data_IF_653453932542
#
_entry.id   IF_653453932542
#
_cell.length_a   1.000
_cell.length_b   1.000
_cell.length_c   1.000
_cell.angle_alpha   90.00
_cell.angle_beta   90.00
_cell.angle_gamma   90.00
#
_symmetry.space_group_name_H-M   'P 1'
#
loop_
_entity.id
_entity.type
_entity.pdbx_description
1 polymer ?
#
# COMPACT_ATOMS: atom_id res chain seq x y z
N UNK A 1 -1.10 -23.06 24.63
CA UNK A 1 -1.43 -23.35 23.42
C UNK A 1 -0.01 -24.13 23.28
N UNK A 2 -0.65 -24.78 22.13
CA UNK A 2 0.59 -25.88 21.95
C UNK A 2 0.95 -25.70 20.27
N UNK A 3 1.90 -25.75 19.68
CA UNK A 3 2.34 -25.57 18.04
C UNK A 3 4.14 -24.98 17.60
N UNK A 4 4.48 -25.12 16.86
CA UNK A 4 5.50 -24.49 16.68
C UNK A 4 5.91 -22.69 16.19
N UNK A 5 6.39 -22.17 16.83
CA UNK A 5 6.74 -20.60 16.89
C UNK A 5 8.39 -20.64 16.48
N UNK A 6 7.97 -19.98 15.30
CA UNK A 6 9.53 -19.32 14.89
C UNK A 6 9.60 -18.11 15.34
N UNK A 7 10.57 -17.58 16.12
CA UNK A 7 11.40 -16.33 16.46
C UNK A 7 12.51 -16.44 15.62
N UNK A 8 12.37 -15.18 14.30
CA UNK A 8 13.25 -14.60 13.75
C UNK A 8 13.65 -13.36 15.10
N UNK A 9 15.23 -13.35 14.92
CA UNK A 9 16.17 -11.69 16.01
C UNK A 9 16.28 -11.47 13.83
N UNK A 10 16.12 -9.95 14.10
CA UNK A 10 16.87 -8.90 12.89
C UNK A 10 17.75 -7.97 14.10
N UNK A 11 18.91 -8.12 14.29
CA UNK A 11 19.94 -8.04 14.84
C UNK A 11 19.85 -6.33 14.66
N UNK A 12 20.12 -6.19 13.32
CA UNK A 12 20.10 -5.05 12.04
C UNK A 12 19.36 -4.12 12.66
N UNK A 13 17.46 -3.81 13.01
CA UNK A 13 16.91 -3.33 13.06
C UNK A 13 16.30 -3.03 14.78
N UNK A 14 16.99 -4.24 15.31
CA UNK A 14 17.12 -4.25 16.93
C UNK A 14 15.19 -5.08 16.94
N UNK A 15 14.57 -5.97 16.41
CA UNK A 15 13.61 -6.31 16.31
C UNK A 15 12.98 -7.79 16.03
N UNK A 16 12.69 -8.34 17.08
CA UNK A 16 11.45 -9.37 16.77
C UNK A 16 10.85 -9.96 16.18
N UNK A 17 10.59 -10.72 15.13
CA UNK A 17 9.51 -11.33 14.53
C UNK A 17 9.02 -12.95 15.35
N UNK A 18 7.43 -13.14 15.58
CA UNK A 18 6.84 -14.02 15.96
C UNK A 18 6.10 -14.75 15.16
N UNK A 19 6.42 -15.73 14.18
CA UNK A 19 5.70 -16.32 13.36
C UNK A 19 5.18 -17.31 13.69
N UNK A 20 3.96 -17.18 13.89
CA UNK A 20 2.97 -18.77 14.13
C UNK A 20 2.00 -19.08 13.06
N UNK A 21 2.58 -19.76 12.86
CA UNK A 21 1.84 -21.21 12.16
C UNK A 21 0.92 -21.83 12.68
N UNK A 22 -1.10 -21.26 11.89
CA UNK A 22 -1.90 -21.57 12.29
C UNK A 22 -2.35 -22.56 11.04
N UNK A 23 -3.03 -23.23 11.20
CA UNK A 23 -3.84 -23.89 10.24
C UNK A 23 -5.11 -23.26 9.87
N UNK A 24 -5.10 -22.67 8.55
CA UNK A 24 -6.53 -21.95 8.05
C UNK A 24 -7.21 -23.32 7.50
N UNK A 25 -8.65 -23.21 8.32
CA UNK A 25 -9.47 -24.36 7.69
C UNK A 25 -9.98 -23.79 6.63
N UNK A 26 -10.32 -24.90 5.88
CA UNK A 26 -10.31 -24.58 4.37
C UNK A 26 -11.82 -23.74 4.42
N UNK A 27 -12.13 -23.21 3.63
CA UNK A 27 -13.74 -22.38 3.49
C UNK A 27 -13.96 -23.65 2.18
N UNK A 28 -15.17 -23.47 2.08
CA UNK A 28 -16.10 -24.27 1.62
C UNK A 28 -16.03 -23.34 -0.03
N UNK A 29 -16.12 -24.35 -1.19
CA UNK A 29 -16.03 -23.32 -2.49
C UNK A 29 -17.22 -22.37 -2.47
N UNK A 30 -16.80 -21.35 -3.20
CA UNK A 30 -17.65 -20.00 -3.69
C UNK A 30 -18.21 -20.31 -4.54
N UNK A 31 -19.83 -20.28 -4.50
CA UNK A 31 -20.46 -19.92 -5.18
C UNK A 31 -21.67 -18.73 -5.56
N UNK A 32 -21.15 -17.72 -5.62
CA UNK A 32 -21.59 -16.18 -5.50
C UNK A 32 -20.96 -16.16 -7.03
N UNK A 33 -21.75 -14.99 -7.78
CA UNK A 33 -21.29 -14.52 -8.80
C UNK A 33 -20.10 -14.31 -9.49
N UNK A 34 -19.47 -14.38 -10.91
CA UNK A 34 -18.24 -13.46 -10.79
C UNK A 34 -18.22 -12.90 -10.91
N UNK A 35 -16.90 -12.11 -11.01
CA UNK A 35 -16.47 -10.59 -10.36
C UNK A 35 -15.59 -10.24 -11.14
N UNK A 36 -15.91 -9.13 -12.16
CA UNK A 36 -14.97 -8.83 -13.07
C UNK A 36 -14.47 -7.55 -12.53
N UNK A 37 -12.93 -7.38 -12.32
CA UNK A 37 -12.61 -6.12 -11.81
C UNK A 37 -11.52 -5.62 -13.13
N UNK A 38 -11.38 -4.28 -13.01
CA UNK A 38 -10.58 -3.50 -13.62
C UNK A 38 -9.97 -2.36 -12.58
N UNK A 39 -8.51 -2.65 -12.76
CA UNK A 39 -7.54 -1.95 -11.71
C UNK A 39 -7.96 -0.36 -12.44
N UNK A 40 -7.59 0.33 -10.76
CA UNK A 40 -7.37 1.95 -11.30
C UNK A 40 -5.95 2.63 -10.31
N UNK A 41 -6.33 4.01 -11.11
CA UNK A 41 -5.57 4.86 -10.01
C UNK A 41 -5.66 5.46 -9.51
N UNK A 42 -7.42 6.16 -9.72
CA UNK A 42 -7.89 6.96 -8.96
C UNK A 42 -8.88 6.16 -7.81
N UNK A 43 -8.79 4.66 -7.91
CA UNK A 43 -9.45 4.08 -7.06
C UNK A 43 -8.83 3.04 -7.17
N UNK A 44 -8.97 1.69 -6.22
CA UNK A 44 -8.43 0.57 -6.18
C UNK A 44 -8.71 -0.27 -7.82
N UNK A 45 -9.95 -0.73 -7.46
CA UNK A 45 -10.47 -1.09 -9.04
C UNK A 45 -12.24 -0.83 -8.85
N UNK A 46 -12.46 -0.74 -10.17
CA UNK A 46 -14.08 -0.54 -10.33
C UNK A 46 -14.05 -2.24 -11.02
N UNK A 47 -15.52 -2.78 -10.44
CA UNK A 47 -16.22 -4.12 -10.76
C UNK A 47 -16.77 -3.89 -11.99
N UNK A 48 -17.14 -4.79 -12.34
CA UNK A 48 -18.34 -5.16 -13.29
C UNK A 48 -19.60 -4.31 -13.05
N UNK A 49 -20.12 -4.14 -11.86
CA UNK A 49 -21.51 -3.18 -12.19
C UNK A 49 -21.40 -1.86 -12.34
N UNK A 50 -20.10 -1.41 -12.22
CA UNK A 50 -19.86 -0.06 -12.38
C UNK A 50 -19.52 0.45 -10.99
N UNK A 51 -19.29 -0.32 -10.05
CA UNK A 51 -19.16 0.58 -8.79
C UNK A 51 -17.46 0.79 -8.44
N UNK A 52 -17.09 2.10 -8.41
CA UNK A 52 -15.53 2.30 -7.40
C UNK A 52 -15.56 2.20 -6.08
N UNK A 53 -14.30 0.83 -6.30
CA UNK A 53 -13.99 0.38 -4.62
C UNK A 53 -12.44 0.68 -4.37
N UNK A 54 -12.52 1.46 -3.35
CA UNK A 54 -11.02 2.02 -2.87
C UNK A 54 -11.16 3.53 -2.79
N UNK A 55 -11.86 4.37 -3.41
CA UNK A 55 -12.04 6.07 -4.01
C UNK A 55 -10.82 6.83 -3.00
N UNK A 56 -10.40 6.64 -1.68
CA UNK A 56 -9.18 7.20 -1.24
C UNK A 56 -7.80 6.86 -1.60
N UNK A 57 -7.58 6.14 -2.35
CA UNK A 57 -6.53 5.18 -3.31
C UNK A 57 -5.86 6.59 -4.14
N UNK A 58 -6.56 6.93 -5.14
CA UNK A 58 -6.12 8.36 -5.32
C UNK A 58 -6.27 9.57 -5.12
N UNK A 59 -7.05 9.76 -3.79
CA UNK A 59 -6.91 10.61 -2.76
C UNK A 59 -5.07 10.64 -2.52
N UNK A 60 -4.94 10.01 -1.33
CA UNK A 60 -3.57 9.33 -0.83
C UNK A 60 -2.78 9.48 -2.15
N UNK A 61 -2.98 9.34 -2.97
CA UNK A 61 -1.54 9.25 -4.27
C UNK A 61 -1.22 10.86 -4.94
N UNK A 62 -2.89 11.25 -4.95
CA UNK A 62 -2.29 12.92 -5.20
C UNK A 62 -1.89 14.00 -4.47
N UNK A 63 -2.19 13.62 -2.95
CA UNK A 63 -1.66 14.38 -2.04
C UNK A 63 -0.34 13.91 -1.63
N UNK A 64 0.47 12.46 -1.77
CA UNK A 64 1.55 12.46 -1.93
C UNK A 64 2.38 13.14 -2.86
N UNK A 65 1.92 13.14 -4.36
CA UNK A 65 2.52 13.86 -5.53
C UNK A 65 2.60 15.73 -5.67
N UNK A 66 1.86 16.13 -4.92
CA UNK A 66 1.62 17.52 -4.73
C UNK A 66 2.95 17.68 -3.57
N UNK A 67 2.66 16.79 -2.55
CA UNK A 67 3.83 17.36 -1.59
C UNK A 67 4.83 17.07 -1.80
N UNK A 68 5.50 15.86 -2.93
CA UNK A 68 6.97 15.37 -3.23
C UNK A 68 7.00 16.76 -4.25
N UNK A 69 5.91 17.24 -4.97
CA UNK A 69 6.55 18.54 -6.33
C UNK A 69 6.88 19.54 -5.53
N UNK A 70 5.97 20.27 -4.48
CA UNK A 70 6.03 20.86 -3.12
C UNK A 70 7.56 21.25 -3.05
N UNK A 71 7.92 19.91 -2.34
CA UNK A 71 9.56 19.96 -1.70
C UNK A 71 10.24 19.65 -2.31
N UNK A 72 10.12 19.47 -3.78
CA UNK A 72 11.06 19.16 -5.19
C UNK A 72 11.81 20.31 -5.33
N UNK A 73 10.83 21.36 -5.71
CA UNK A 73 10.66 22.52 -6.43
C UNK A 73 11.18 23.60 -5.34
N UNK A 74 11.17 23.32 -3.73
CA UNK A 74 11.74 24.30 -2.78
C UNK A 74 13.55 23.65 -2.86
N UNK A 75 13.85 21.98 -2.92
CA UNK A 75 14.97 21.60 -2.57
C UNK A 75 15.67 22.01 -4.06
N UNK A 76 15.26 22.36 -5.23
CA UNK A 76 16.18 23.06 -6.34
C UNK A 76 16.64 24.20 -6.35
N UNK A 77 15.49 25.04 -5.87
CA UNK A 77 16.19 26.33 -5.37
C UNK A 77 17.79 26.49 -4.62
N UNK A 78 17.68 25.53 -3.24
CA UNK A 78 18.27 25.52 -2.18
C UNK A 78 19.89 24.67 -2.77
N UNK A 79 19.28 23.58 -3.79
CA UNK A 79 20.50 23.36 -4.54
C UNK A 79 21.25 24.26 -5.39
N UNK A 80 20.22 24.83 -5.98
CA UNK A 80 21.19 25.98 -6.80
C UNK A 80 22.41 26.94 -5.80
N UNK A 81 21.44 27.25 -4.73
CA UNK A 81 22.27 28.94 -4.14
C UNK A 81 23.41 27.48 -3.74
N UNK A 82 23.58 26.29 -3.12
CA UNK A 82 24.54 25.90 -2.67
C UNK A 82 25.36 25.24 -3.51
N UNK A 83 25.40 25.51 -5.07
CA UNK A 83 26.18 25.55 -6.32
C UNK A 83 26.58 27.02 -6.29
N UNK A 84 26.25 27.74 -6.01
CA UNK A 84 26.53 29.21 -6.22
C UNK A 84 27.16 30.18 -5.34
N UNK A 85 26.85 29.38 -3.94
CA UNK A 85 28.06 29.97 -3.00
C UNK A 85 28.32 28.60 -2.38
N UNK A 86 29.30 28.44 -2.62
CA UNK A 86 30.17 26.45 -2.40
C UNK A 86 31.27 27.30 -1.30
N UNK A 87 31.32 26.02 -0.46
CA UNK A 87 32.61 26.34 0.66
C UNK A 87 32.01 27.11 1.73
N UNK A 88 30.69 27.92 1.37
CA UNK A 88 30.18 29.16 2.95
C UNK A 88 30.01 27.92 3.77
N UNK A 89 29.47 28.75 5.07
CA UNK A 89 29.15 28.34 6.10
C UNK A 89 27.52 27.76 5.69
N UNK A 90 27.31 28.62 5.48
CA UNK A 90 25.81 28.63 4.88
C UNK A 90 25.07 27.85 3.81
N UNK A 91 26.03 26.92 2.90
CA UNK A 91 25.85 26.42 2.23
C UNK A 91 25.95 25.46 2.52
N UNK A 92 27.18 24.62 3.89
CA UNK A 92 27.54 23.80 4.45
C UNK A 92 26.17 23.33 5.50
N UNK A 93 25.51 24.02 6.08
CA UNK A 93 24.12 23.63 6.59
C UNK A 93 23.24 23.72 5.64
N UNK A 94 23.08 24.35 4.60
CA UNK A 94 22.26 23.84 3.72
C UNK A 94 21.77 21.85 3.51
N UNK A 95 23.28 21.89 2.93
CA UNK A 95 23.85 20.85 2.33
C UNK A 95 23.16 19.28 3.54
N UNK A 96 23.83 19.85 4.90
CA UNK A 96 23.27 18.70 5.85
C UNK A 96 21.82 18.85 6.47
N UNK A 97 20.82 19.62 6.41
CA UNK A 97 19.32 19.83 6.93
C UNK A 97 18.52 20.05 5.91
N UNK A 98 18.87 20.24 4.99
CA UNK A 98 17.35 20.83 3.69
C UNK A 98 17.74 19.31 2.48
N UNK A 99 19.14 19.11 2.03
CA UNK A 99 19.50 18.19 0.77
C UNK A 99 19.50 16.86 0.83
N UNK A 100 19.40 16.25 2.68
CA UNK A 100 19.55 14.96 2.52
C UNK A 100 17.81 14.32 2.33
N UNK A 101 17.72 13.01 2.07
CA UNK A 101 16.64 11.81 1.42
C UNK A 101 16.13 11.15 2.61
N UNK A 102 16.95 11.71 3.73
CA UNK A 102 16.75 10.69 4.69
C UNK A 102 14.35 10.46 4.90
N UNK A 103 14.34 11.74 4.91
CA UNK A 103 12.97 12.26 5.42
C UNK A 103 12.19 12.20 4.12
N UNK A 104 12.62 11.91 2.92
CA UNK A 104 12.00 12.10 1.46
C UNK A 104 11.18 10.23 1.43
N UNK A 105 12.60 9.42 2.06
CA UNK A 105 12.76 7.61 1.87
C UNK A 105 11.57 7.39 2.91
N UNK A 106 11.75 8.35 4.22
CA UNK A 106 10.81 7.71 5.42
C UNK A 106 9.02 8.09 5.02
N UNK A 107 8.79 9.17 4.55
CA UNK A 107 7.92 9.46 3.77
C UNK A 107 6.86 8.48 2.60
N UNK A 108 8.19 8.34 1.56
CA UNK A 108 7.27 7.27 0.86
C UNK A 108 6.85 5.77 1.28
N UNK A 109 7.92 5.47 2.22
CA UNK A 109 7.64 4.22 2.55
C UNK A 109 6.20 4.39 3.45
N UNK A 110 6.03 5.18 4.23
CA UNK A 110 4.92 5.08 4.65
C UNK A 110 3.65 4.88 4.07
N UNK A 111 3.92 5.99 2.86
CA UNK A 111 2.61 6.23 1.60
C UNK A 111 2.66 5.03 0.88
N UNK A 112 3.37 4.08 0.78
CA UNK A 112 3.34 2.58 -0.07
C UNK A 112 3.11 1.57 0.75
N UNK A 113 3.03 2.16 2.21
CA UNK A 113 2.42 0.97 3.15
C UNK A 113 0.87 1.50 3.44
N UNK A 114 0.65 2.82 3.44
CA UNK A 114 -1.33 3.73 3.76
C UNK A 114 -1.31 2.78 1.95
N UNK A 115 -0.95 3.19 0.94
CA UNK A 115 -1.61 2.59 -0.07
C UNK A 115 -1.70 1.01 -0.66
N UNK A 116 -0.75 0.00 0.44
CA UNK A 116 -1.03 -1.28 -0.12
C UNK A 116 -2.34 -1.57 1.17
N UNK A 117 -2.37 -0.53 2.05
CA UNK A 117 -3.77 -0.80 3.57
C UNK A 117 -5.26 -0.32 2.79
N UNK A 118 -4.51 0.66 2.17
CA UNK A 118 -6.06 0.78 1.02
C UNK A 118 -6.34 -0.43 0.30
N UNK A 119 -5.40 -0.70 -0.51
CA UNK A 119 -5.79 -1.92 -1.52
C UNK A 119 -6.14 -3.43 -1.28
N UNK A 120 -5.33 -3.29 -0.21
CA UNK A 120 -5.77 -4.98 0.94
C UNK A 120 -7.05 -4.54 1.39
N UNK A 121 -7.58 -3.63 1.93
CA UNK A 121 -8.89 -3.65 2.39
C UNK A 121 -9.88 -3.32 1.57
N UNK A 122 -9.91 -2.69 0.25
CA UNK A 122 -10.45 -2.66 -0.51
C UNK A 122 -10.87 -4.15 -1.13
N UNK A 123 -9.83 -5.16 -1.76
CA UNK A 123 -10.04 -6.10 -1.86
C UNK A 123 -10.63 -7.42 -1.44
N UNK A 124 -10.43 -6.83 0.02
CA UNK A 124 -11.28 -7.62 1.03
C UNK A 124 -12.93 -7.70 1.02
N UNK A 125 -13.26 -6.23 1.03
CA UNK A 125 -14.33 -5.59 0.45
C UNK A 125 -14.84 -6.62 -0.75
N UNK A 126 -14.37 -6.34 -1.71
CA UNK A 126 -14.86 -7.26 -3.11
C UNK A 126 -15.19 -8.45 -2.32
N UNK A 127 -13.86 -9.24 -1.85
CA UNK A 127 -14.38 -10.60 -1.99
C UNK A 127 -15.36 -11.24 -0.24
N UNK A 128 -15.19 -10.39 0.32
CA UNK A 128 -15.52 -10.54 1.52
C UNK A 128 -17.01 -9.59 1.70
N UNK A 129 -17.58 -8.94 0.75
CA UNK A 129 -18.56 -8.01 1.13
C UNK A 129 -18.08 -6.86 1.92
N UNK A 130 -19.00 -5.68 2.29
CA UNK A 130 -19.02 -4.60 3.00
C UNK A 130 -18.94 -4.96 4.35
N UNK A 131 -17.99 -4.60 5.49
CA UNK A 131 -17.78 -5.08 6.93
C UNK A 131 -17.19 -6.03 7.28
N UNK A 132 -16.80 -6.67 6.51
CA UNK A 132 -16.33 -7.78 7.04
C UNK A 132 -14.77 -8.13 6.86
N UNK A 133 -13.93 -7.39 8.29
CA UNK A 133 -12.31 -7.29 8.23
C UNK A 133 -12.26 -8.84 8.86
N UNK A 134 -11.67 -9.21 8.37
CA UNK A 134 -11.24 -11.08 8.31
C UNK A 134 -11.19 -11.16 9.96
N UNK A 135 -12.24 -12.47 9.59
CA UNK A 135 -11.51 -13.49 10.98
C UNK A 135 -10.99 -13.48 12.35
N UNK A 136 -10.63 -12.37 12.96
CA UNK A 136 -9.62 -11.72 14.13
C UNK A 136 -10.99 -12.10 15.36
N UNK A 137 -12.16 -11.50 14.90
CA UNK A 137 -13.28 -12.00 15.81
C UNK A 137 -13.99 -12.94 14.91
N UNK A 138 -14.66 -13.81 15.71
CA UNK A 138 -15.42 -14.80 14.95
C UNK A 138 -16.80 -14.86 14.59
N UNK A 139 -16.87 -13.53 13.74
CA UNK A 139 -18.39 -13.12 13.38
C UNK A 139 -17.57 -13.41 11.70
N UNK A 140 -18.72 -14.57 11.65
CA UNK A 140 -19.42 -14.83 10.09
C UNK A 140 -18.49 -16.06 8.86
N UNK A 141 -18.14 -16.96 8.66
CA UNK A 141 -17.71 -17.23 7.41
C UNK A 141 -18.96 -16.80 6.97
N UNK A 142 -18.51 -16.31 5.80
CA UNK A 142 -20.07 -16.24 4.48
C UNK A 142 -20.10 -16.63 3.57
N UNK A 143 -21.56 -17.17 3.45
CA UNK A 143 -22.38 -18.27 2.85
C UNK A 143 -21.37 -18.14 1.47
N UNK A 144 -21.05 -19.58 0.79
CA UNK A 144 -20.57 -19.69 -0.08
C UNK A 144 -21.00 -18.98 -1.42
N UNK A 145 -22.68 -18.52 -1.38
CA UNK A 145 -23.04 -17.18 -2.22
C UNK A 145 -23.04 -16.30 -2.29
N UNK A 146 -22.63 -15.40 -0.75
CA UNK A 146 -21.91 -14.41 -1.15
C UNK A 146 -20.21 -14.36 -1.27
N UNK A 147 -19.54 -14.84 -1.85
CA UNK A 147 -18.40 -14.42 -2.10
C UNK A 147 -18.59 -15.23 -3.48
N UNK A 148 -17.79 -14.35 -4.72
CA UNK A 148 -17.34 -14.34 -5.79
C UNK A 148 -17.01 -16.17 -6.61
N UNK A 149 -17.46 -16.29 -7.17
CA UNK A 149 -17.24 -18.07 -7.46
C UNK A 149 -15.89 -17.82 -8.24
N UNK A 150 -15.45 -16.98 -8.71
CA UNK A 150 -14.54 -16.69 -9.61
C UNK A 150 -14.13 -14.72 -10.05
N UNK A 151 -12.78 -14.26 -9.87
CA UNK A 151 -12.79 -12.95 -9.44
C UNK A 151 -11.65 -12.76 -11.27
N UNK A 152 -11.97 -11.80 -12.00
CA UNK A 152 -11.64 -11.76 -13.37
C UNK A 152 -11.05 -10.67 -13.56
N UNK A 153 -9.47 -10.51 -13.87
CA UNK A 153 -9.00 -9.26 -13.58
C UNK A 153 -7.93 -9.37 -15.06
N UNK A 154 -7.63 -7.97 -15.17
CA UNK A 154 -6.65 -7.72 -16.48
C UNK A 154 -5.38 -8.35 -16.11
N UNK A 155 -4.41 -8.98 -16.79
CA UNK A 155 -3.35 -9.21 -16.51
C UNK A 155 -2.46 -7.68 -16.77
N UNK A 156 -2.46 -6.81 -16.02
CA UNK A 156 -1.45 -6.12 -16.19
C UNK A 156 0.07 -5.72 -16.22
N UNK A 157 0.95 -7.26 -15.95
CA UNK A 157 2.12 -7.71 -15.82
C UNK A 157 2.85 -6.78 -17.18
N UNK A 158 2.32 -7.26 -18.31
CA UNK A 158 3.05 -7.00 -19.36
C UNK A 158 2.77 -5.55 -19.53
N UNK A 159 2.34 -4.24 -18.88
CA UNK A 159 2.49 -2.99 -18.71
C UNK A 159 3.62 -2.59 -18.27
N UNK A 160 5.20 -3.00 -18.84
CA UNK A 160 6.82 -2.26 -18.90
C UNK A 160 6.39 -0.63 -18.98
N UNK A 161 5.81 0.16 -18.07
CA UNK A 161 5.96 1.29 -17.74
C UNK A 161 6.89 2.18 -18.95
N UNK A 162 6.44 2.04 -19.61
CA UNK A 162 6.60 3.23 -20.89
C UNK A 162 4.92 3.91 -21.06
N UNK A 163 5.34 5.14 -19.91
CA UNK A 163 4.36 6.01 -20.20
C UNK A 163 5.51 7.62 -20.16
#
# INVERSE_FOLDING_TARGET
MSGNIRVVLDEEHKRAFIHVIYDVARLPRATGPAVALDWGITEVCTDSSGVHHGNEYGRALRSMAERRNKTGKARNKLHALSKRDAGSRRTKHIARNNLGTKKQQARLRRTKAQLQTISGATIKEVVYGEGNRTRAKKRVPQLPSQRPREIIIEDLSHLQGKV
#
